data_IF_721833174273
#
_entry.id   IF_721833174273
#
_cell.length_a   1.000
_cell.length_b   1.000
_cell.length_c   1.000
_cell.angle_alpha   90.00
_cell.angle_beta   90.00
_cell.angle_gamma   90.00
#
_symmetry.space_group_name_H-M   'P 1'
#
loop_
_entity.id
_entity.type
_entity.pdbx_description
1 polymer ?
#
# COMPACT_ATOMS: atom_id res chain seq x y z
N UNK A 1 -5.17 -17.16 -6.50
CA UNK A 1 -3.91 -17.77 -6.31
C UNK A 1 -2.40 -16.30 -6.06
N UNK A 2 -2.14 -16.41 -4.84
CA UNK A 2 -0.85 -15.60 -3.87
C UNK A 2 0.70 -16.47 -4.55
N UNK A 3 1.19 -15.92 -5.45
CA UNK A 3 2.73 -16.56 -5.83
C UNK A 3 3.53 -15.67 -5.11
N UNK A 4 4.13 -15.87 -3.86
CA UNK A 4 5.16 -15.07 -3.35
C UNK A 4 6.19 -15.99 -2.87
N UNK A 5 7.36 -15.58 -1.61
CA UNK A 5 8.38 -15.79 -1.49
C UNK A 5 7.84 -16.61 0.09
N UNK A 6 8.01 -17.50 0.07
CA UNK A 6 8.34 -17.96 1.71
C UNK A 6 8.32 -17.73 2.60
N UNK A 7 9.53 -16.21 2.63
CA UNK A 7 9.54 -14.79 3.75
C UNK A 7 8.24 -14.07 3.74
N UNK A 8 7.97 -13.33 2.42
CA UNK A 8 6.71 -12.86 2.23
C UNK A 8 5.45 -13.43 3.07
N UNK A 9 5.20 -14.74 2.82
CA UNK A 9 4.02 -15.35 3.39
C UNK A 9 4.09 -15.74 5.15
N UNK A 10 5.23 -16.18 5.34
CA UNK A 10 5.65 -16.26 6.63
C UNK A 10 5.31 -15.01 7.37
N UNK A 11 6.21 -13.53 7.39
CA UNK A 11 5.96 -12.62 7.73
C UNK A 11 3.84 -12.01 7.52
N UNK A 12 3.47 -12.40 6.41
CA UNK A 12 2.22 -11.67 6.66
C UNK A 12 1.46 -12.79 7.49
N UNK A 13 1.44 -14.01 7.46
CA UNK A 13 0.78 -15.00 8.76
C UNK A 13 1.36 -15.01 10.17
N UNK A 14 2.80 -13.88 10.43
CA UNK A 14 2.87 -13.47 11.79
C UNK A 14 1.86 -11.60 11.45
N UNK A 15 1.84 -11.25 10.66
CA UNK A 15 1.14 -10.62 10.81
C UNK A 15 -0.24 -10.27 11.45
N UNK A 16 -0.77 -11.58 10.79
CA UNK A 16 -1.90 -11.99 11.17
C UNK A 16 -2.74 -12.28 12.32
N UNK A 17 -1.71 -13.18 12.75
CA UNK A 17 -1.97 -13.04 14.38
C UNK A 17 -1.81 -12.42 15.02
N UNK A 18 -0.73 -11.77 15.10
CA UNK A 18 -0.53 -10.71 16.02
C UNK A 18 -0.44 -9.09 15.85
N UNK A 19 -1.18 -8.88 14.23
CA UNK A 19 -1.62 -7.19 14.38
C UNK A 19 -2.63 -6.85 15.29
N UNK A 20 -2.83 -5.71 16.01
CA UNK A 20 -4.31 -5.48 16.56
C UNK A 20 -4.65 -4.00 15.69
N UNK A 21 -6.34 -4.17 15.55
CA UNK A 21 -6.80 -3.31 15.05
C UNK A 21 -7.60 -2.70 16.56
N UNK A 22 -7.75 -1.43 16.76
CA UNK A 22 -8.61 -0.48 17.19
C UNK A 22 -9.42 0.60 16.25
N UNK A 23 -10.86 0.51 16.62
CA UNK A 23 -11.81 1.25 15.44
C UNK A 23 -12.30 2.04 17.04
N UNK A 24 -12.44 3.41 15.98
CA UNK A 24 -13.05 4.65 16.42
C UNK A 24 -13.97 5.11 15.11
N UNK A 25 -15.14 5.67 16.33
CA UNK A 25 -16.28 6.37 15.16
C UNK A 25 -16.59 7.60 15.66
N UNK A 26 -15.77 9.08 14.71
CA UNK A 26 -16.22 10.16 14.92
C UNK A 26 -16.95 10.82 14.10
N UNK A 27 -18.15 11.00 14.55
CA UNK A 27 -19.16 11.20 13.60
C UNK A 27 -19.56 10.44 12.30
N UNK A 28 -18.97 10.99 11.25
CA UNK A 28 -18.87 9.72 10.10
C UNK A 28 -17.90 9.36 9.44
N UNK A 29 -16.51 9.82 10.50
CA UNK A 29 -15.22 9.65 10.19
C UNK A 29 -14.97 8.16 10.95
N UNK A 30 -14.84 6.91 10.20
CA UNK A 30 -14.45 5.36 10.72
C UNK A 30 -12.71 5.68 10.82
N UNK A 31 -12.42 5.62 11.69
CA UNK A 31 -10.62 5.71 12.33
C UNK A 31 -10.09 4.19 12.87
N UNK A 32 -9.19 3.79 12.30
CA UNK A 32 -8.49 2.60 12.26
C UNK A 32 -7.04 2.47 12.69
N UNK A 33 -6.92 2.29 13.74
CA UNK A 33 -5.48 2.44 14.77
C UNK A 33 -4.88 0.91 14.40
N UNK A 34 -3.99 0.86 13.12
CA UNK A 34 -3.62 -0.50 12.88
C UNK A 34 -2.22 -0.48 13.10
N UNK A 35 -1.70 -1.40 14.30
CA UNK A 35 -0.58 -1.88 14.98
C UNK A 35 0.18 -3.23 14.57
N UNK A 36 1.30 -3.14 13.28
CA UNK A 36 2.04 -4.23 13.16
C UNK A 36 2.66 -4.40 13.03
N UNK A 37 3.08 -5.38 14.22
CA UNK A 37 4.64 -6.03 14.87
C UNK A 37 5.58 -6.34 14.33
N UNK A 38 6.58 -5.68 14.35
CA UNK A 38 7.77 -5.39 13.86
C UNK A 38 8.76 -6.94 14.27
N UNK A 39 9.56 -7.44 13.73
CA UNK A 39 10.79 -8.14 14.05
C UNK A 39 12.07 -8.12 13.40
N UNK A 40 12.96 -8.40 14.09
CA UNK A 40 14.37 -8.46 13.43
C UNK A 40 14.03 -9.34 11.90
N UNK A 41 14.55 -8.40 11.14
CA UNK A 41 14.31 -9.10 9.01
C UNK A 41 13.63 -9.33 9.02
N UNK A 42 12.38 -8.37 9.17
CA UNK A 42 10.74 -8.18 8.89
C UNK A 42 10.98 -7.10 7.40
N UNK A 43 10.98 -7.35 6.32
CA UNK A 43 11.10 -6.80 4.81
C UNK A 43 9.47 -6.13 4.31
N UNK A 44 8.82 -7.34 4.61
CA UNK A 44 7.74 -6.78 3.94
C UNK A 44 6.11 -6.67 5.15
N UNK A 45 6.12 -5.17 5.42
CA UNK A 45 5.27 -4.76 6.26
C UNK A 45 4.17 -4.36 5.55
N UNK A 46 3.06 -5.45 4.65
CA UNK A 46 2.27 -5.32 3.83
C UNK A 46 1.10 -5.69 4.50
N UNK A 47 0.00 -5.65 4.91
CA UNK A 47 -1.34 -6.36 4.95
C UNK A 47 -2.44 -5.83 4.49
N UNK A 48 -3.63 -6.84 4.74
CA UNK A 48 -4.58 -6.75 3.88
C UNK A 48 -5.68 -6.68 5.26
N UNK A 49 -6.73 -5.40 5.21
CA UNK A 49 -7.30 -5.29 5.75
C UNK A 49 -9.04 -5.12 5.15
N UNK A 50 -10.09 -6.08 5.47
CA UNK A 50 -11.06 -6.17 4.69
C UNK A 50 -11.95 -5.46 5.88
N UNK A 51 -13.09 -4.57 5.73
CA UNK A 51 -14.03 -3.51 6.46
C UNK A 51 -15.44 -4.21 5.78
N UNK A 52 -16.58 -4.72 6.38
CA UNK A 52 -17.67 -5.73 5.57
C UNK A 52 -18.77 -4.51 6.16
N UNK A 53 -19.57 -4.41 5.40
CA UNK A 53 -20.87 -3.47 5.37
C UNK A 53 -20.78 -2.06 4.95
N UNK A 54 -19.68 -1.38 4.15
CA UNK A 54 -19.09 -0.51 3.83
C UNK A 54 -18.96 -0.77 2.02
N UNK A 55 -19.64 0.02 1.83
CA UNK A 55 -19.48 0.22 -0.59
C UNK A 55 -18.31 1.36 -0.58
N UNK A 56 -17.44 1.28 -1.39
CA UNK A 56 -17.15 2.22 -1.93
C UNK A 56 -17.38 3.43 -2.38
N UNK A 57 -18.91 3.30 -2.70
CA UNK A 57 -19.63 4.16 -3.00
C UNK A 57 -19.80 5.31 -1.70
N UNK A 58 -19.87 4.62 -0.74
CA UNK A 58 -20.19 5.00 0.47
C UNK A 58 -19.06 6.17 1.20
N UNK A 59 -17.92 5.93 0.77
CA UNK A 59 -17.04 7.00 0.45
C UNK A 59 -16.53 7.80 0.42
N UNK A 60 -16.40 9.22 0.96
CA UNK A 60 -16.03 10.41 0.15
C UNK A 60 -14.54 10.34 0.41
N UNK A 61 -13.60 9.65 0.85
CA UNK A 61 -12.23 10.01 1.12
C UNK A 61 -11.60 8.95 2.18
N UNK A 62 -10.74 8.12 1.52
CA UNK A 62 -9.40 7.47 2.44
C UNK A 62 -8.35 7.40 2.37
N UNK A 63 -8.23 8.12 4.00
CA UNK A 63 -6.33 8.85 3.82
C UNK A 63 -6.13 7.57 5.03
N UNK A 64 -4.32 8.09 5.38
CA UNK A 64 -3.73 7.11 5.99
C UNK A 64 -2.05 8.04 6.33
N UNK A 65 -1.70 7.90 7.67
CA UNK A 65 -0.80 8.37 8.67
C UNK A 65 0.67 7.70 7.86
N UNK A 66 1.41 8.95 7.66
CA UNK A 66 2.63 8.69 6.67
C UNK A 66 3.69 7.67 6.91
N UNK A 67 3.07 6.96 7.59
CA UNK A 67 3.84 5.04 8.31
C UNK A 67 3.52 4.23 6.45
N UNK A 68 2.51 4.78 6.20
CA UNK A 68 2.08 4.04 4.94
C UNK A 68 2.30 4.85 4.59
N UNK A 69 3.18 3.84 3.36
CA UNK A 69 3.88 4.62 2.24
C UNK A 69 2.99 3.81 0.96
N UNK A 70 2.54 2.77 0.84
CA UNK A 70 2.03 2.03 -0.02
C UNK A 70 0.43 2.13 0.42
N UNK A 71 -0.64 2.34 -0.59
CA UNK A 71 -1.99 2.02 -0.37
C UNK A 71 -2.94 1.71 -1.71
N UNK A 72 -3.63 0.92 -1.65
CA UNK A 72 -4.69 0.64 -2.03
C UNK A 72 -5.66 -0.03 -1.90
N UNK A 73 -7.40 0.34 -2.44
CA UNK A 73 -8.41 -0.30 -1.94
C UNK A 73 -9.29 -0.34 -2.95
N UNK A 74 -10.77 -0.89 -2.88
CA UNK A 74 -11.79 -1.67 -4.09
C UNK A 74 -12.60 -2.18 -2.94
N UNK A 75 -13.42 -2.40 -3.52
CA UNK A 75 -14.89 -3.33 -3.18
C UNK A 75 -14.70 -4.55 -3.04
N UNK A 76 -14.86 -5.57 -2.30
CA UNK A 76 -14.93 -6.96 -2.02
C UNK A 76 -15.61 -7.41 -1.01
N UNK A 77 -16.60 -8.45 -1.60
CA UNK A 77 -17.64 -9.03 -1.34
C UNK A 77 -18.49 -8.37 -1.06
N UNK A 78 -18.98 -8.44 0.10
CA UNK A 78 -19.74 -6.96 0.90
C UNK A 78 -19.40 -6.17 1.93
N UNK A 79 -18.00 -5.85 1.24
CA UNK A 79 -17.51 -4.54 1.90
C UNK A 79 -16.18 -4.10 1.04
N UNK A 80 -15.59 -3.27 1.44
CA UNK A 80 -14.09 -3.03 1.10
C UNK A 80 -13.26 -3.78 1.38
N UNK A 81 -11.70 -3.95 1.04
CA UNK A 81 -10.59 -4.39 0.80
C UNK A 81 -9.76 -3.13 0.56
N UNK A 82 -8.67 -3.09 1.82
CA UNK A 82 -7.78 -1.94 1.48
C UNK A 82 -6.47 -2.98 1.89
N UNK A 83 -5.34 -2.88 1.09
CA UNK A 83 -4.28 -3.06 1.02
C UNK A 83 -3.31 -1.94 1.88
N UNK A 84 -2.38 -2.82 2.92
CA UNK A 84 -1.17 -1.50 3.43
C UNK A 84 -0.48 -1.94 3.49
N UNK A 85 0.75 -0.92 2.89
CA UNK A 85 2.31 -0.93 2.60
C UNK A 85 2.82 -0.24 3.73
N UNK A 86 3.66 -0.59 4.57
CA UNK A 86 4.70 0.24 5.01
C UNK A 86 6.52 0.07 5.24
N UNK A 87 6.37 -0.43 3.93
CA UNK A 87 8.19 -0.59 3.58
C UNK A 87 8.73 1.02 3.47
N UNK A 88 9.21 1.22 4.46
CA UNK A 88 10.41 2.98 4.62
C UNK A 88 10.78 3.60 3.42
N UNK A 89 11.46 2.62 2.08
CA UNK A 89 12.12 3.31 1.06
C UNK A 89 11.09 2.46 0.21
N UNK A 90 9.96 2.76 -0.21
CA UNK A 90 9.41 2.47 -1.46
C UNK A 90 9.12 3.76 -1.96
N UNK A 91 8.87 4.79 -1.76
CA UNK A 91 8.84 6.01 -1.95
C UNK A 91 10.39 6.14 -3.01
N UNK A 92 11.63 6.11 -2.54
CA UNK A 92 12.94 5.92 -2.95
C UNK A 92 13.38 4.87 -4.05
N UNK A 93 12.50 3.74 -3.83
CA UNK A 93 12.48 2.52 -4.90
C UNK A 93 11.48 3.29 -6.15
N UNK A 94 10.63 3.31 -5.81
CA UNK A 94 9.88 3.86 -7.49
C UNK A 94 10.89 5.12 -7.62
N UNK A 95 11.42 6.05 -7.13
CA UNK A 95 12.24 7.42 -7.60
C UNK A 95 13.23 6.50 -8.35
N UNK A 96 13.67 5.47 -7.87
CA UNK A 96 14.75 4.92 -8.66
C UNK A 96 14.49 4.15 -10.11
N UNK A 97 13.37 3.80 -10.14
CA UNK A 97 13.19 3.16 -11.54
C UNK A 97 12.57 4.63 -12.40
N UNK A 98 12.30 5.44 -12.13
CA UNK A 98 11.66 6.56 -12.80
C UNK A 98 12.96 7.27 -13.48
N UNK A 99 14.16 7.18 -12.42
CA UNK A 99 15.56 7.87 -12.68
C UNK A 99 16.14 6.61 -13.75
N UNK A 100 16.34 4.96 -13.61
CA UNK A 100 16.23 4.45 -14.61
C UNK A 100 15.84 4.69 -15.85
N UNK A 101 14.36 4.99 -15.79
CA UNK A 101 13.56 5.15 -17.21
C UNK A 101 14.21 6.39 -17.77
N UNK A 102 14.24 7.65 -17.15
CA UNK A 102 14.91 8.59 -18.14
C UNK A 102 16.62 8.68 -18.37
N UNK A 103 17.37 7.95 -17.58
CA UNK A 103 18.38 7.41 -18.14
C UNK A 103 18.74 6.72 -19.75
N UNK A 104 17.33 5.66 -19.35
CA UNK A 104 17.57 5.16 -20.47
C UNK A 104 15.81 4.46 -20.76
N UNK A 105 15.42 5.64 -22.05
CA UNK A 105 13.99 5.21 -22.23
C UNK A 105 13.86 4.05 -23.18
N UNK A 106 13.01 2.99 -22.83
CA UNK A 106 12.11 2.30 -23.20
C UNK A 106 10.81 1.49 -22.33
N UNK A 107 10.25 0.72 -23.10
CA UNK A 107 8.75 -0.12 -22.77
C UNK A 107 9.03 -0.76 -21.73
N UNK A 108 10.41 -1.66 -21.59
CA UNK A 108 10.47 -2.06 -20.24
C UNK A 108 10.51 -1.27 -18.86
N UNK A 109 11.75 -0.09 -18.97
CA UNK A 109 11.83 0.26 -17.95
C UNK A 109 10.86 1.70 -17.76
N UNK A 110 9.84 1.76 -18.41
CA UNK A 110 8.71 2.47 -18.23
C UNK A 110 7.70 1.78 -17.57
N UNK A 111 7.12 0.29 -18.17
CA UNK A 111 6.66 -0.54 -17.06
C UNK A 111 6.99 -0.64 -15.84
N UNK A 112 8.59 -0.72 -15.39
CA UNK A 112 8.98 -1.05 -14.41
C UNK A 112 8.47 0.37 -13.39
N UNK A 113 8.93 1.27 -13.73
CA UNK A 113 8.71 2.49 -13.10
C UNK A 113 6.69 2.77 -13.02
N UNK A 114 6.08 2.88 -13.60
CA UNK A 114 4.70 2.62 -13.18
C UNK A 114 4.71 1.66 -12.58
N UNK A 115 5.20 0.43 -12.35
CA UNK A 115 4.58 -0.34 -11.36
C UNK A 115 4.98 -0.27 -9.97
N UNK A 116 6.03 0.27 -9.22
CA UNK A 116 6.44 1.14 -8.38
C UNK A 116 6.03 2.34 -7.97
N UNK A 117 5.86 3.23 -8.82
CA UNK A 117 4.90 4.28 -8.48
C UNK A 117 3.28 3.89 -8.48
N UNK A 118 2.82 2.92 -9.22
CA UNK A 118 1.34 3.19 -8.95
C UNK A 118 1.90 2.24 -7.07
N UNK A 119 2.19 1.35 -6.97
CA UNK A 119 2.37 0.90 -5.43
C UNK A 119 2.38 1.91 -4.43
N UNK A 120 2.44 3.13 -4.67
CA UNK A 120 2.69 4.22 -3.57
C UNK A 120 1.15 4.59 -3.26
N UNK A 121 0.97 5.02 -1.93
CA UNK A 121 -0.71 5.77 -2.15
C UNK A 121 -0.55 6.86 -2.55
N UNK A 122 -1.70 7.69 -2.47
CA UNK A 122 -2.04 8.77 -3.10
C UNK A 122 -1.22 10.02 -2.46
N UNK A 123 -0.44 10.78 -3.35
CA UNK A 123 -0.12 11.69 -2.66
C UNK A 123 0.81 12.48 -3.88
N UNK A 124 0.71 13.97 -3.39
CA UNK A 124 1.70 14.76 -4.65
C UNK A 124 3.35 13.60 -4.76
N UNK A 125 3.89 13.92 -4.31
CA UNK A 125 5.11 12.71 -4.49
C UNK A 125 4.81 11.64 -5.70
N UNK A 126 3.51 10.61 -5.62
CA UNK A 126 3.12 9.88 -6.74
C UNK A 126 2.64 10.69 -8.03
N UNK A 127 2.19 11.94 -7.56
CA UNK A 127 1.54 12.39 -9.08
C UNK A 127 2.75 13.18 -9.36
N UNK A 128 3.85 13.55 -8.71
CA UNK A 128 5.15 14.21 -9.14
C UNK A 128 5.77 13.17 -10.28
N UNK A 129 5.72 12.13 -9.60
CA UNK A 129 6.49 10.65 -10.21
C UNK A 129 6.23 10.25 -11.66
N UNK A 130 4.55 10.43 -11.54
CA UNK A 130 3.79 9.94 -12.74
C UNK A 130 3.74 10.88 -13.76
N UNK A 131 4.04 12.44 -13.68
CA UNK A 131 3.81 13.33 -14.72
C UNK A 131 5.24 12.78 -15.16
N UNK A 132 6.48 12.12 -14.72
CA UNK A 132 8.13 12.31 -15.73
C UNK A 132 7.72 11.50 -16.62
N UNK A 133 6.79 10.20 -16.13
CA UNK A 133 6.69 9.10 -16.89
C UNK A 133 5.83 9.36 -18.51
N UNK A 134 5.47 10.56 -18.65
CA UNK A 134 4.30 11.09 -19.66
C UNK A 134 5.32 10.83 -20.87
#
# INVERSE_FOLDING_TARGET
MWFTSLEEYYEYSEYRLNTTIEKSLIGDTLKLTVSIPSRQYFYYPSITINLTNISMSEIEEISSSDIVSGMSYADFGNGIMINIDCRKHLLEHATYFVEKYEKSPNASNRDDALYFVNRLKPSYAKQALLQRLK
#
